data_IF_060879166956
#
_entry.id   IF_060879166956
#
_cell.length_a   1.000
_cell.length_b   1.000
_cell.length_c   1.000
_cell.angle_alpha   90.00
_cell.angle_beta   90.00
_cell.angle_gamma   90.00
#
_symmetry.space_group_name_H-M   'P 1'
#
loop_
_entity.id
_entity.type
_entity.pdbx_description
1 polymer ?
#
# COMPACT_ATOMS: atom_id res chain seq x y z
N UNK A 1 -11.24 -2.69 -15.96
CA UNK A 1 -9.76 -3.04 -16.05
C UNK A 1 -9.41 -2.06 -14.75
N UNK A 2 -8.53 -2.14 -14.10
CA UNK A 2 -8.22 -1.46 -12.78
C UNK A 2 -6.45 -0.67 -13.60
N UNK A 3 -7.06 0.64 -12.61
CA UNK A 3 -5.54 1.73 -12.99
C UNK A 3 -5.27 1.69 -12.27
N UNK A 4 -3.73 2.02 -11.89
CA UNK A 4 -2.51 2.07 -10.55
C UNK A 4 -1.88 3.74 -10.98
N UNK A 5 -2.03 3.74 -9.47
CA UNK A 5 -1.02 5.23 -9.37
C UNK A 5 -0.54 4.98 -8.31
N UNK A 6 0.55 5.92 -8.38
CA UNK A 6 1.55 5.77 -6.84
C UNK A 6 2.08 7.29 -6.72
N UNK A 7 0.96 8.02 -5.80
CA UNK A 7 1.71 9.30 -4.72
C UNK A 7 2.97 9.49 -4.70
N UNK A 8 2.97 10.81 -4.79
CA UNK A 8 4.00 11.32 -4.66
C UNK A 8 4.77 10.90 -2.70
N UNK A 9 3.85 10.89 -2.05
CA UNK A 9 4.33 10.77 -0.99
C UNK A 9 4.24 9.28 -0.34
N UNK A 10 3.77 8.60 -1.60
CA UNK A 10 4.33 7.08 -1.42
C UNK A 10 5.87 6.93 -2.14
N UNK A 11 6.50 7.42 -2.92
CA UNK A 11 7.17 7.35 -3.83
C UNK A 11 8.23 7.54 -2.71
N UNK A 12 7.94 8.90 -2.22
CA UNK A 12 8.92 9.54 -1.00
C UNK A 12 8.78 8.62 0.12
N UNK A 13 7.83 7.87 0.72
CA UNK A 13 7.60 6.89 1.99
C UNK A 13 8.94 6.06 1.17
N UNK A 14 9.04 5.32 -0.03
CA UNK A 14 10.05 3.95 -0.13
C UNK A 14 11.68 4.84 0.14
N UNK A 15 11.85 5.78 -0.30
CA UNK A 15 13.29 5.90 -0.04
C UNK A 15 13.92 6.38 1.60
N UNK A 16 12.67 6.00 2.44
CA UNK A 16 13.57 5.72 3.92
C UNK A 16 13.76 4.21 3.75
N UNK A 17 13.20 3.30 3.29
CA UNK A 17 13.75 2.01 3.15
C UNK A 17 15.04 2.06 2.57
N UNK A 18 16.34 0.90 3.27
CA UNK A 18 17.52 0.17 3.19
C UNK A 18 17.28 -0.67 2.10
N UNK A 19 17.97 -0.81 0.77
CA UNK A 19 18.10 -1.21 -0.68
C UNK A 19 16.84 -3.10 -0.33
N UNK A 20 17.35 -3.84 0.06
CA UNK A 20 17.11 -4.98 0.63
C UNK A 20 15.22 -4.60 0.68
N UNK A 21 15.36 -4.19 1.67
CA UNK A 21 13.86 -3.70 2.11
C UNK A 21 12.65 -2.83 0.84
N UNK A 22 13.13 -2.12 -0.33
CA UNK A 22 12.70 -1.32 -1.33
C UNK A 22 12.43 -3.24 -2.19
N UNK A 23 13.34 -3.87 -2.51
CA UNK A 23 13.50 -4.73 -3.28
C UNK A 23 12.05 -6.24 -2.88
N UNK A 24 12.21 -6.25 -1.16
CA UNK A 24 10.97 -6.92 -0.90
C UNK A 24 9.67 -6.09 -1.06
N UNK A 25 9.69 -5.20 -0.44
CA UNK A 25 8.59 -4.23 -0.90
C UNK A 25 7.92 -4.12 -2.89
N UNK A 26 8.71 -4.20 -3.34
CA UNK A 26 8.75 -3.99 -4.82
C UNK A 26 8.14 -5.20 -5.55
N UNK A 27 8.60 -6.70 -5.11
CA UNK A 27 7.71 -7.71 -5.44
C UNK A 27 6.68 -7.82 -4.76
N UNK A 28 6.45 -7.53 -3.06
CA UNK A 28 4.91 -7.43 -2.74
C UNK A 28 4.19 -6.80 -3.01
N UNK A 29 4.27 -5.67 -3.87
CA UNK A 29 3.60 -4.99 -4.31
C UNK A 29 3.13 -5.50 -5.54
N UNK A 30 4.02 -5.86 -6.96
CA UNK A 30 3.77 -6.33 -7.89
C UNK A 30 3.25 -7.79 -7.80
N UNK A 31 2.90 -8.64 -6.58
CA UNK A 31 1.98 -9.59 -5.99
C UNK A 31 1.01 -9.30 -5.67
N UNK A 32 0.66 -8.19 -5.26
CA UNK A 32 -0.21 -7.20 -4.50
C UNK A 32 -1.13 -6.99 -6.18
N UNK A 33 -0.63 -6.32 -6.71
CA UNK A 33 -1.51 -5.39 -8.15
C UNK A 33 -2.10 -6.78 -8.53
N UNK A 34 -1.32 -7.66 -8.89
CA UNK A 34 -1.93 -8.72 -9.91
C UNK A 34 -3.33 -9.37 -9.07
N UNK A 35 -2.94 -9.55 -7.58
CA UNK A 35 -4.33 -10.37 -6.61
C UNK A 35 -5.16 -9.32 -7.20
N UNK A 36 -4.87 -7.85 -6.95
CA UNK A 36 -6.41 -6.66 -6.96
C UNK A 36 -6.77 -7.11 -8.78
N UNK A 37 -5.95 -7.47 -9.68
CA UNK A 37 -6.24 -7.17 -11.19
C UNK A 37 -6.84 -8.66 -10.80
N UNK A 38 -7.06 -9.80 -10.60
CA UNK A 38 -7.61 -10.72 -10.51
C UNK A 38 -8.68 -10.80 -10.00
N UNK A 39 -8.52 -10.11 -8.90
CA UNK A 39 -9.92 -10.78 -7.94
C UNK A 39 -10.24 -11.05 -6.68
N UNK A 40 -8.39 -11.90 -6.40
CA UNK A 40 -8.73 -12.72 -5.66
C UNK A 40 -7.06 -12.73 -4.85
N UNK A 41 -7.59 -11.98 -3.69
CA UNK A 41 -6.15 -11.28 -2.79
C UNK A 41 -5.93 -12.50 -1.39
N UNK A 42 -4.89 -12.76 -1.38
CA UNK A 42 -4.64 -14.20 -0.39
C UNK A 42 -4.94 -13.66 0.57
N UNK A 43 -4.86 -13.79 2.15
CA UNK A 43 -5.47 -13.19 3.10
C UNK A 43 -3.66 -12.67 3.83
N UNK A 44 -3.12 -13.61 3.55
CA UNK A 44 -1.51 -12.66 4.55
C UNK A 44 -1.12 -11.50 3.71
N UNK A 45 -2.11 -10.78 2.91
CA UNK A 45 -2.02 -9.35 2.52
C UNK A 45 -2.60 -8.41 3.75
N UNK A 46 -3.47 -9.24 4.74
CA UNK A 46 -4.01 -8.38 5.49
C UNK A 46 -4.96 -7.23 5.32
N UNK A 47 -5.54 -7.44 4.46
CA UNK A 47 -6.41 -6.36 3.33
C UNK A 47 -7.33 -5.69 4.46
N UNK A 48 -7.67 -4.44 4.94
CA UNK A 48 -8.21 -4.10 5.53
C UNK A 48 -8.97 -2.77 5.43
N UNK A 49 -10.14 -2.74 5.17
CA UNK A 49 -10.91 -1.06 5.32
C UNK A 49 -10.71 -0.28 5.86
N UNK A 50 -9.89 1.00 6.10
CA UNK A 50 -9.71 1.89 7.25
C UNK A 50 -11.29 3.14 7.20
N UNK A 51 -11.35 3.14 5.91
CA UNK A 51 -12.84 3.70 5.86
C UNK A 51 -12.89 4.55 4.69
N UNK A 52 -14.61 4.73 3.84
CA UNK A 52 -14.15 5.59 3.02
C UNK A 52 -13.90 4.86 2.02
N UNK A 53 -12.48 5.26 1.13
CA UNK A 53 -11.88 4.59 0.40
C UNK A 53 -10.66 4.33 0.41
N UNK A 54 -10.49 4.33 2.05
CA UNK A 54 -8.68 4.29 2.41
C UNK A 54 -8.84 2.80 3.01
N UNK A 55 -7.94 2.02 2.34
CA UNK A 55 -7.37 0.68 2.68
C UNK A 55 -6.16 0.82 2.83
N UNK A 56 -5.69 -0.68 4.25
CA UNK A 56 -4.49 -0.60 4.00
C UNK A 56 -3.98 -2.34 3.64
N UNK A 57 -3.10 -2.30 3.45
CA UNK A 57 -2.40 -3.77 3.05
C UNK A 57 -1.26 -4.29 3.78
N UNK A 58 -0.74 -5.40 4.06
CA UNK A 58 0.56 -5.94 4.60
C UNK A 58 1.51 -6.00 3.19
N UNK A 59 2.91 -5.56 3.47
CA UNK A 59 3.69 -6.05 2.70
C UNK A 59 5.19 -7.03 3.38
N UNK A 60 5.07 -7.28 4.25
CA UNK A 60 5.54 -8.03 5.37
C UNK A 60 5.18 -7.64 6.84
N UNK A 61 5.99 -8.38 7.98
CA UNK A 61 5.71 -8.38 8.98
C UNK A 61 5.71 -6.87 9.78
N UNK A 62 6.74 -5.92 9.19
CA UNK A 62 6.56 -4.71 9.82
C UNK A 62 6.17 -3.46 8.82
N UNK A 63 5.94 -4.12 7.48
CA UNK A 63 5.52 -2.52 6.35
C UNK A 63 4.32 -2.70 6.24
N UNK A 64 3.80 -1.99 5.71
CA UNK A 64 1.95 -1.67 5.21
C UNK A 64 2.12 -0.84 4.60
N UNK A 65 1.24 -0.47 3.52
CA UNK A 65 0.96 -0.11 2.87
C UNK A 65 -0.49 0.49 2.23
N UNK A 66 -0.95 1.71 2.53
CA UNK A 66 -1.82 2.52 2.65
C UNK A 66 -2.18 3.01 0.94
N UNK A 67 -3.61 2.87 0.73
CA UNK A 67 -3.98 3.32 -0.56
C UNK A 67 -5.39 3.19 -0.71
N UNK A 68 -6.24 4.24 -1.93
CA UNK A 68 -6.96 4.57 -2.25
C UNK A 68 -7.45 3.73 -3.28
N UNK A 69 -8.77 2.90 -3.19
CA UNK A 69 -9.59 2.27 -4.30
C UNK A 69 -10.56 2.90 -4.27
N UNK A 70 -11.44 3.47 -5.28
CA UNK A 70 -12.55 3.87 -6.20
C UNK A 70 -12.68 3.63 -7.31
N UNK A 71 -13.75 2.84 -7.42
CA UNK A 71 -14.40 2.39 -8.71
C UNK A 71 -13.24 1.20 -8.86
N UNK A 72 -12.81 2.03 -10.26
CA UNK A 72 -11.72 1.38 -11.14
C UNK A 72 -9.89 1.72 -11.02
N UNK A 73 -9.95 2.41 -9.86
CA UNK A 73 -9.19 3.46 -9.71
C UNK A 73 -8.09 2.92 -8.33
N UNK A 74 -6.93 3.22 -8.41
CA UNK A 74 -6.28 2.19 -7.18
C UNK A 74 -4.94 3.27 -6.81
N UNK A 75 -5.01 4.23 -6.04
CA UNK A 75 -3.79 4.77 -6.11
C UNK A 75 -2.92 4.89 -4.63
N UNK A 76 -1.94 4.44 -4.69
CA UNK A 76 -1.03 4.12 -2.97
C UNK A 76 -0.22 5.26 -2.77
N UNK A 77 -0.71 5.36 -1.91
CA UNK A 77 -0.39 6.66 -0.55
C UNK A 77 1.06 6.51 -0.01
N UNK A 78 1.59 5.92 0.39
CA UNK A 78 2.25 5.67 1.68
C UNK A 78 2.48 4.11 1.85
N UNK A 79 4.22 4.21 2.10
CA UNK A 79 4.71 2.61 2.96
C UNK A 79 5.14 3.01 3.97
N UNK A 80 4.93 2.31 5.07
CA UNK A 80 6.20 2.25 6.43
C UNK A 80 5.44 1.34 7.65
N UNK A 81 5.75 1.46 8.79
CA UNK A 81 5.15 0.79 9.66
C UNK A 81 4.28 1.38 10.47
N UNK A 82 4.05 0.47 11.13
CA UNK A 82 2.47 1.27 12.41
C UNK A 82 2.33 2.33 12.84
N UNK A 83 4.00 3.01 13.00
CA UNK A 83 3.69 4.29 13.82
C UNK A 83 3.91 5.19 12.45
N UNK A 84 4.34 4.97 11.30
CA UNK A 84 4.72 5.66 10.69
C UNK A 84 3.30 6.09 9.86
N UNK A 85 2.57 5.01 9.61
CA UNK A 85 1.19 4.76 8.68
C UNK A 85 0.36 5.57 9.69
N UNK A 86 0.41 5.69 11.30
CA UNK A 86 -0.36 6.23 12.06
C UNK A 86 -0.40 7.97 12.37
N UNK A 87 0.92 8.44 11.89
CA UNK A 87 1.42 9.76 11.52
C UNK A 87 1.06 9.91 10.35
N UNK A 88 0.93 9.60 9.49
CA UNK A 88 0.44 10.28 8.09
C UNK A 88 -1.24 10.30 7.96
N UNK A 89 -1.89 8.98 8.79
CA UNK A 89 -3.01 8.86 8.52
C UNK A 89 -3.38 10.56 9.27
N UNK A 90 -2.69 11.37 10.55
CA UNK A 90 -3.42 12.47 11.14
C UNK A 90 -3.03 13.25 10.37
N UNK A 91 -2.09 13.21 9.21
CA UNK A 91 -2.39 14.54 8.25
C UNK A 91 -2.98 14.78 7.14
N UNK A 92 -3.68 13.29 6.86
CA UNK A 92 -4.04 12.58 5.61
C UNK A 92 -5.14 13.39 5.64
N UNK A 93 -6.15 12.73 7.28
CA UNK A 93 -7.65 13.09 7.36
C UNK A 93 -8.02 14.36 8.00
#
# INVERSE_FOLDING_TARGET
>A
MLQFAFARSFEQSLKAFVPHEKISIQRQMDHFILALEVRRIPSGFGLKKLGGDLWETRMDLAIRVLFEWQKNAVTFLFGGNHNEIQKFLKHYL
#
